data_IF_670629310099
#
_entry.id   IF_670629310099
#
_cell.length_a   1.000
_cell.length_b   1.000
_cell.length_c   1.000
_cell.angle_alpha   90.00
_cell.angle_beta   90.00
_cell.angle_gamma   90.00
#
_symmetry.space_group_name_H-M   'P 1'
#
loop_
_entity.id
_entity.type
_entity.pdbx_description
1 polymer ?
#
# COMPACT_ATOMS: atom_id res chain seq x y z
N UNK A 1 -16.97 -14.15 -5.76
CA UNK A 1 -16.48 -14.48 -3.99
C UNK A 1 -17.05 -15.60 -3.67
N UNK A 2 -18.21 -16.17 -3.64
CA UNK A 2 -18.73 -17.59 -3.48
C UNK A 2 -17.98 -19.01 -4.25
N UNK A 3 -17.59 -19.08 -5.51
CA UNK A 3 -17.12 -19.99 -5.94
C UNK A 3 -15.19 -19.68 -5.93
N UNK A 4 -14.88 -18.73 -5.55
CA UNK A 4 -13.67 -18.03 -5.30
C UNK A 4 -13.05 -18.70 -4.25
N UNK A 5 -13.83 -18.52 -3.04
CA UNK A 5 -13.09 -18.27 -1.59
C UNK A 5 -13.84 -19.28 -0.91
N UNK A 6 -15.73 -19.26 -0.68
CA UNK A 6 -16.11 -19.72 -0.10
C UNK A 6 -16.40 -21.15 0.24
N UNK A 7 -16.28 -21.57 -1.45
CA UNK A 7 -16.33 -23.08 -1.64
C UNK A 7 -14.76 -23.79 -2.02
N UNK A 8 -14.44 -23.14 -1.96
CA UNK A 8 -12.37 -23.41 -1.88
C UNK A 8 -11.67 -23.88 -0.74
N UNK A 9 -11.69 -22.39 -0.03
CA UNK A 9 -10.75 -22.33 1.29
C UNK A 9 -11.31 -23.73 2.33
N UNK A 10 -11.92 -24.24 2.17
CA UNK A 10 -12.33 -25.14 2.91
C UNK A 10 -11.83 -26.60 2.42
N UNK A 11 -11.31 -26.84 1.17
CA UNK A 11 -10.71 -28.19 0.16
C UNK A 11 -9.29 -27.45 0.20
N UNK A 12 -8.90 -26.26 0.58
CA UNK A 12 -7.71 -26.08 0.61
C UNK A 12 -6.72 -26.70 2.18
N UNK A 13 -7.29 -26.95 3.44
CA UNK A 13 -7.49 -27.66 4.59
C UNK A 13 -6.15 -28.65 3.94
N UNK A 14 -4.66 -28.42 4.73
CA UNK A 14 -3.80 -29.76 4.72
C UNK A 14 -4.24 -30.48 5.79
N UNK A 15 -4.65 -31.75 5.58
CA UNK A 15 -4.91 -32.81 6.46
C UNK A 15 -3.81 -33.05 7.53
N UNK A 16 -2.47 -32.53 7.01
CA UNK A 16 -1.52 -33.15 8.06
C UNK A 16 -0.89 -32.11 9.23
N UNK A 17 -2.07 -30.43 9.16
CA UNK A 17 -1.92 -29.67 10.25
C UNK A 17 -2.83 -29.14 9.88
N UNK A 18 -4.05 -28.92 9.58
CA UNK A 18 -5.37 -27.90 9.56
C UNK A 18 -4.85 -27.09 9.15
N UNK A 19 -4.65 -26.76 8.13
CA UNK A 19 -4.02 -25.12 7.77
C UNK A 19 -4.45 -25.03 6.88
N UNK A 20 -4.54 -23.96 6.22
CA UNK A 20 -4.05 -23.57 4.82
C UNK A 20 -3.14 -22.91 4.69
N UNK A 21 -2.26 -23.45 3.27
CA UNK A 21 -0.82 -23.29 3.03
C UNK A 21 -1.17 -22.12 1.98
N UNK A 22 -1.10 -21.16 1.53
CA UNK A 22 -1.17 -20.40 0.86
C UNK A 22 0.56 -20.31 0.18
N UNK A 23 0.20 -20.01 -1.46
CA UNK A 23 1.73 -20.11 -1.72
C UNK A 23 2.10 -18.14 -2.90
N UNK A 24 3.45 -17.84 -1.81
CA UNK A 24 3.76 -16.65 -2.06
C UNK A 24 5.17 -16.80 -3.32
N UNK A 25 4.76 -16.24 -3.65
CA UNK A 25 5.56 -16.04 -5.64
C UNK A 25 6.45 -14.70 -5.72
N UNK A 26 7.42 -14.86 -5.21
CA UNK A 26 8.53 -13.92 -4.77
C UNK A 26 9.06 -13.44 -6.27
N UNK A 27 8.84 -14.39 -7.48
CA UNK A 27 9.75 -13.16 -8.81
C UNK A 27 8.70 -13.46 -10.05
N UNK A 28 7.66 -12.64 -9.32
CA UNK A 28 6.79 -12.74 -10.75
C UNK A 28 5.56 -11.20 -11.26
N UNK A 29 5.82 -10.48 -9.59
CA UNK A 29 5.24 -9.44 -9.94
C UNK A 29 6.97 -8.16 -10.57
N UNK A 30 6.39 -7.52 -11.52
CA UNK A 30 7.89 -6.48 -11.95
C UNK A 30 8.41 -5.41 -11.13
N UNK A 31 7.26 -4.77 -10.04
CA UNK A 31 7.04 -4.00 -9.40
C UNK A 31 8.04 -4.63 -7.97
N UNK A 32 8.37 -6.01 -7.73
CA UNK A 32 8.71 -6.72 -6.85
C UNK A 32 7.89 -7.25 -5.81
N UNK A 33 6.39 -6.71 -5.83
CA UNK A 33 5.19 -7.38 -4.56
C UNK A 33 5.66 -9.02 -4.90
N UNK A 34 5.51 -9.87 -3.62
CA UNK A 34 5.05 -11.32 -3.61
C UNK A 34 3.58 -11.07 -3.91
N UNK A 35 3.55 -11.86 -4.99
CA UNK A 35 1.92 -12.30 -5.18
C UNK A 35 1.58 -13.27 -4.42
N UNK A 36 0.18 -13.65 -4.57
CA UNK A 36 -0.19 -15.01 -3.71
C UNK A 36 -0.88 -15.88 -4.12
N UNK A 37 -0.89 -17.22 -4.48
CA UNK A 37 -1.86 -18.22 -5.05
C UNK A 37 -2.27 -19.16 -4.25
N UNK A 38 -3.19 -19.62 -4.48
CA UNK A 38 -3.92 -20.97 -3.72
C UNK A 38 -4.34 -20.89 -1.70
N UNK A 39 -4.28 -19.78 -1.54
CA UNK A 39 -5.75 -18.99 -2.01
C UNK A 39 -4.86 -17.37 -2.22
N UNK A 40 -5.35 -16.76 -3.23
CA UNK A 40 -4.96 -15.45 -3.42
C UNK A 40 -5.40 -14.66 -2.70
N UNK A 41 -4.43 -14.39 -1.56
CA UNK A 41 -4.83 -13.38 -0.27
C UNK A 41 -5.22 -11.87 -0.33
N UNK A 42 -4.50 -11.54 -1.61
CA UNK A 42 -4.49 -10.08 -2.13
C UNK A 42 -5.70 -9.55 -3.05
N UNK A 43 -6.38 -10.88 -3.39
CA UNK A 43 -8.06 -10.80 -4.03
C UNK A 43 -9.07 -10.42 -2.98
N UNK A 44 -8.85 -10.53 -1.81
CA UNK A 44 -10.17 -10.57 -1.08
C UNK A 44 -10.75 -9.48 -0.78
N UNK A 45 -11.69 -8.96 -1.12
CA UNK A 45 -12.30 -7.72 -1.29
C UNK A 45 -11.93 -6.67 0.19
N UNK A 46 -11.60 -5.93 0.52
CA UNK A 46 -11.26 -5.55 1.70
C UNK A 46 -12.78 -4.68 2.49
N UNK A 47 -13.14 -4.29 1.53
CA UNK A 47 -14.43 -3.28 2.00
C UNK A 47 -15.43 -3.24 1.46
N UNK A 48 -16.38 -4.67 1.43
CA UNK A 48 -17.32 -5.06 0.86
C UNK A 48 -17.99 -6.23 1.90
N UNK A 49 -19.27 -6.62 2.29
CA UNK A 49 -19.42 -7.14 3.52
C UNK A 49 -19.52 -8.81 3.51
N UNK A 50 -19.49 -9.06 2.40
CA UNK A 50 -18.69 -10.45 1.76
C UNK A 50 -17.68 -10.38 1.58
N UNK A 51 -16.33 -9.52 1.66
CA UNK A 51 -15.36 -9.95 1.81
C UNK A 51 -14.79 -9.87 3.16
N UNK A 52 -15.31 -8.68 4.16
CA UNK A 52 -15.36 -9.01 5.81
C UNK A 52 -15.49 -10.23 5.77
N UNK A 53 -16.29 -11.02 5.88
CA UNK A 53 -17.07 -12.06 6.37
C UNK A 53 -16.15 -13.45 5.73
N UNK A 54 -15.72 -13.36 4.49
CA UNK A 54 -14.50 -14.36 4.11
C UNK A 54 -13.35 -13.85 4.95
N UNK A 55 -12.83 -12.38 5.64
CA UNK A 55 -11.49 -12.30 6.53
C UNK A 55 -12.11 -12.82 8.10
N UNK A 56 -13.44 -12.96 8.51
CA UNK A 56 -14.19 -13.46 9.50
C UNK A 56 -13.47 -14.95 9.85
N UNK A 57 -13.22 -15.86 8.79
CA UNK A 57 -12.91 -17.26 8.99
C UNK A 57 -11.13 -17.61 9.13
N UNK A 58 -10.88 -16.30 9.24
CA UNK A 58 -9.22 -16.49 9.25
C UNK A 58 -8.99 -16.41 10.77
N UNK A 59 -8.84 -17.40 11.35
CA UNK A 59 -9.12 -17.30 13.11
C UNK A 59 -7.89 -17.88 13.77
N UNK A 60 -7.89 -17.68 15.18
CA UNK A 60 -6.47 -17.48 15.91
C UNK A 60 -6.73 -18.68 16.72
N UNK A 61 -5.84 -19.73 16.90
CA UNK A 61 -6.62 -20.75 17.78
C UNK A 61 -6.41 -20.28 19.32
N UNK A 62 -7.13 -21.19 19.78
CA UNK A 62 -7.37 -21.16 21.40
C UNK A 62 -5.69 -20.48 22.28
N UNK A 63 -5.57 -19.78 22.52
CA UNK A 63 -4.69 -19.31 23.82
C UNK A 63 -3.98 -18.08 22.60
N UNK A 64 -4.44 -17.62 21.65
CA UNK A 64 -3.66 -16.55 20.94
C UNK A 64 -4.88 -15.84 20.43
N UNK A 65 -3.87 -14.84 20.04
CA UNK A 65 -4.72 -13.68 18.76
C UNK A 65 -4.34 -13.90 17.53
N UNK A 66 -5.36 -12.87 16.65
CA UNK A 66 -4.36 -12.60 15.37
C UNK A 66 -3.79 -11.02 15.74
N UNK A 67 -2.60 -11.08 15.21
CA UNK A 67 -2.36 -9.45 15.35
C UNK A 67 -1.89 -8.92 13.79
N UNK A 68 -2.71 -7.63 13.31
CA UNK A 68 -2.57 -7.42 12.22
C UNK A 68 -1.56 -5.68 12.32
N UNK A 69 -0.78 -6.27 11.49
CA UNK A 69 0.37 -4.54 11.24
C UNK A 69 0.57 -4.11 9.87
N UNK A 70 -0.34 -3.23 9.92
CA UNK A 70 -0.49 -2.09 8.54
C UNK A 70 0.13 -0.77 8.15
N UNK A 71 1.10 -0.51 7.17
CA UNK A 71 1.58 0.29 7.07
C UNK A 71 0.77 1.56 6.29
N UNK A 72 0.25 2.83 7.70
CA UNK A 72 -0.17 4.10 7.01
C UNK A 72 0.14 4.57 6.42
N UNK A 73 -0.58 4.46 4.67
CA UNK A 73 -0.08 5.97 4.30
C UNK A 73 1.29 5.86 3.64
N UNK A 74 1.86 4.06 3.28
CA UNK A 74 3.28 3.87 3.10
C UNK A 74 3.42 5.27 1.49
N UNK A 75 2.69 4.84 0.85
CA UNK A 75 2.66 5.22 -0.67
C UNK A 75 2.73 6.63 -1.02
N UNK A 76 1.94 7.60 -0.42
CA UNK A 76 2.35 8.60 0.04
C UNK A 76 3.72 9.57 1.09
N UNK A 77 3.97 8.43 2.13
CA UNK A 77 5.17 9.10 2.73
C UNK A 77 6.46 8.86 1.50
N UNK A 78 6.19 7.83 0.94
CA UNK A 78 7.26 7.08 -0.33
C UNK A 78 7.02 8.34 -1.30
N UNK A 79 5.93 9.04 -1.48
CA UNK A 79 6.20 10.40 -2.56
C UNK A 79 6.60 11.53 -1.96
N UNK A 80 6.38 11.61 -0.93
CA UNK A 80 6.87 12.92 0.24
C UNK A 80 8.52 12.62 0.02
N UNK A 81 9.06 11.40 0.38
CA UNK A 81 10.82 11.53 0.25
C UNK A 81 11.12 11.31 -1.29
N UNK A 82 10.60 10.78 -2.13
CA UNK A 82 10.88 10.73 -3.32
C UNK A 82 11.30 12.06 -4.48
N UNK A 83 9.83 12.84 -4.01
CA UNK A 83 9.81 14.21 -4.42
C UNK A 83 10.43 15.14 -3.75
N UNK A 84 10.63 15.34 -2.78
CA UNK A 84 11.44 15.89 -1.55
C UNK A 84 10.36 17.62 -1.53
N UNK A 85 9.11 17.01 -1.82
CA UNK A 85 8.65 18.56 -1.89
C UNK A 85 7.91 18.89 -0.29
N UNK A 86 8.43 20.13 -0.30
CA UNK A 86 8.66 20.77 1.12
C UNK A 86 7.02 20.71 1.71
N UNK A 87 6.04 20.73 1.04
CA UNK A 87 4.68 21.09 1.19
C UNK A 87 4.42 19.79 1.66
N UNK A 88 4.34 18.72 1.18
CA UNK A 88 4.01 17.33 1.19
C UNK A 88 4.68 16.86 3.18
N UNK A 89 6.09 16.98 2.83
CA UNK A 89 6.70 17.04 4.06
C UNK A 89 6.68 17.45 5.58
N UNK A 90 6.11 18.78 4.82
CA UNK A 90 5.43 20.00 6.01
C UNK A 90 4.30 18.74 6.64
N UNK A 91 3.80 18.77 5.92
CA UNK A 91 2.29 18.52 6.01
C UNK A 91 1.93 17.23 6.95
N UNK A 92 3.68 16.45 6.77
CA UNK A 92 3.58 15.00 7.51
C UNK A 92 4.56 14.93 8.67
N UNK A 93 4.67 16.23 8.69
CA UNK A 93 5.91 16.53 9.93
C UNK A 93 4.40 16.87 11.25
N UNK A 94 3.46 18.12 10.66
CA UNK A 94 2.76 18.44 11.14
C UNK A 94 1.01 17.16 11.74
N UNK A 95 1.61 16.12 11.31
CA UNK A 95 0.42 15.16 11.35
C UNK A 95 -0.60 15.47 10.59
N UNK A 96 -0.60 16.18 9.66
CA UNK A 96 -2.17 16.39 8.55
C UNK A 96 -2.11 15.62 8.26
N UNK A 97 -3.87 15.32 7.95
CA UNK A 97 -4.41 14.54 6.66
C UNK A 97 -4.33 15.53 5.60
N UNK A 98 -3.50 14.75 4.49
CA UNK A 98 -3.39 15.21 3.33
C UNK A 98 -4.76 14.77 2.32
N UNK A 99 -5.21 13.44 2.72
CA UNK A 99 -6.50 13.22 2.22
C UNK A 99 -7.94 14.10 2.26
N UNK A 100 -8.01 14.66 3.85
CA UNK A 100 -9.23 15.48 4.38
C UNK A 100 -8.72 17.12 3.43
N UNK A 101 -7.15 17.19 3.70
CA UNK A 101 -6.95 18.68 2.91
C UNK A 101 -7.52 18.58 1.36
N UNK A 102 -7.05 17.30 0.48
CA UNK A 102 -7.61 17.42 -0.83
C UNK A 102 -9.11 17.50 -0.95
N UNK A 103 -10.02 16.81 -0.02
CA UNK A 103 -11.36 16.35 -0.08
C UNK A 103 -11.75 18.42 -0.02
N UNK A 104 -11.26 18.71 1.29
CA UNK A 104 -11.42 20.28 1.59
C UNK A 104 -11.61 20.86 0.32
N UNK A 105 -10.75 21.07 -0.79
CA UNK A 105 -10.74 21.59 -2.05
C UNK A 105 -10.87 21.10 -3.38
N UNK A 106 -11.59 19.69 -3.51
CA UNK A 106 -12.31 19.71 -4.38
C UNK A 106 -13.74 19.73 -4.23
N UNK A 107 -14.06 19.74 -2.74
CA UNK A 107 -15.62 19.93 -2.51
C UNK A 107 -16.02 21.06 -2.27
N UNK A 108 -15.23 21.62 -1.86
CA UNK A 108 -15.26 23.30 -1.61
C UNK A 108 -15.79 23.32 -0.34
N UNK A 109 -15.46 22.40 0.33
CA UNK A 109 -15.61 22.52 2.04
C UNK A 109 -14.97 22.85 3.22
N UNK A 110 -14.96 23.48 4.49
CA UNK A 110 -13.59 23.65 5.48
C UNK A 110 -13.65 22.11 5.63
N UNK A 111 -11.90 22.12 5.73
CA UNK A 111 -11.19 20.81 6.53
C UNK A 111 -11.85 19.80 7.51
N UNK A 112 -12.86 20.72 8.43
CA UNK A 112 -13.30 19.82 9.61
C UNK A 112 -14.86 19.58 9.21
N UNK A 113 -15.07 20.01 7.58
CA UNK A 113 -16.00 19.74 7.49
C UNK A 113 -16.29 18.65 6.76
N UNK A 114 -15.26 17.73 6.48
CA UNK A 114 -14.76 16.88 5.33
C UNK A 114 -15.26 15.92 6.05
N UNK A 115 -16.65 15.22 5.33
CA UNK A 115 -17.17 13.62 5.68
C UNK A 115 -15.76 12.73 5.40
N UNK A 116 -16.54 11.11 5.93
CA UNK A 116 -15.78 10.35 5.97
C UNK A 116 -15.77 9.86 4.07
N UNK A 117 -16.58 10.30 3.47
CA UNK A 117 -17.06 9.71 2.27
C UNK A 117 -16.13 10.36 1.07
N UNK A 118 -16.11 11.86 1.23
CA UNK A 118 -15.33 13.17 0.78
C UNK A 118 -13.58 12.58 0.86
N UNK A 119 -13.41 12.41 1.99
CA UNK A 119 -12.04 11.87 2.27
C UNK A 119 -11.94 10.44 1.43
N UNK A 120 -12.66 9.61 1.64
CA UNK A 120 -12.31 8.60 0.86
C UNK A 120 -12.22 8.68 -0.72
N UNK A 121 -13.35 9.87 -0.72
CA UNK A 121 -12.82 10.21 -3.01
C UNK A 121 -11.54 11.05 -2.84
N UNK A 122 -11.04 11.53 -1.61
CA UNK A 122 -9.94 12.13 -1.90
C UNK A 122 -9.10 11.44 -2.31
N UNK A 123 -8.86 9.79 -1.37
CA UNK A 123 -8.01 9.41 -1.04
C UNK A 123 -7.66 8.91 -2.58
N UNK A 124 -8.72 8.45 -3.63
CA UNK A 124 -8.64 7.76 -4.35
C UNK A 124 -7.63 8.45 -5.54
N UNK A 125 -8.24 10.41 -5.45
CA UNK A 125 -7.61 11.49 -6.07
C UNK A 125 -6.62 11.11 -5.93
N UNK A 126 -5.81 11.53 -4.30
CA UNK A 126 -4.12 11.39 -4.34
C UNK A 126 -3.29 10.14 -4.91
N UNK A 127 -3.92 9.01 -5.11
CA UNK A 127 -3.29 7.91 -5.28
C UNK A 127 -3.50 7.81 -6.83
N UNK A 128 -4.55 8.71 -7.33
CA UNK A 128 -4.36 8.41 -9.01
C UNK A 128 -3.52 9.58 -9.65
N UNK A 129 -3.31 10.56 -8.54
CA UNK A 129 -2.50 11.79 -9.16
C UNK A 129 -1.13 11.58 -9.15
N UNK A 130 -0.53 11.21 -8.05
CA UNK A 130 0.74 10.24 -7.58
C UNK A 130 1.11 9.35 -8.42
N UNK A 131 0.28 8.67 -8.87
CA UNK A 131 0.91 7.50 -10.24
C UNK A 131 -0.11 7.52 -11.79
N UNK A 132 0.09 9.03 -11.68
CA UNK A 132 0.13 10.03 -13.36
C UNK A 132 -1.60 9.86 -14.19
N UNK A 133 -2.30 9.44 -13.29
CA UNK A 133 -3.60 9.41 -13.68
C UNK A 133 -3.48 11.03 -14.70
N UNK A 134 -4.53 11.08 -15.71
CA UNK A 134 -4.79 11.90 -16.36
C UNK A 134 -5.82 12.83 -15.95
N UNK A 135 -6.08 13.83 -16.06
CA UNK A 135 -7.04 14.54 -16.28
C UNK A 135 -8.82 13.79 -16.70
N UNK A 136 -8.63 13.07 -17.82
CA UNK A 136 -9.30 12.30 -18.66
C UNK A 136 -10.19 11.25 -17.17
N UNK A 137 -8.92 10.40 -16.75
CA UNK A 137 -8.92 9.29 -16.06
C UNK A 137 -9.88 9.85 -14.12
N UNK A 138 -9.56 11.31 -13.80
CA UNK A 138 -9.32 11.94 -13.08
C UNK A 138 -10.98 12.56 -13.09
N UNK A 139 -11.32 13.01 -14.39
CA UNK A 139 -13.28 13.18 -14.39
C UNK A 139 -13.60 12.02 -14.61
N UNK A 140 -13.45 10.68 -14.91
CA UNK A 140 -14.57 9.77 -15.37
C UNK A 140 -14.50 9.26 -13.83
N UNK A 141 -13.62 8.93 -12.74
CA UNK A 141 -13.73 8.85 -11.29
C UNK A 141 -14.89 9.88 -10.37
N UNK A 142 -14.09 10.90 -10.78
CA UNK A 142 -15.20 11.84 -9.73
C UNK A 142 -16.73 12.36 -10.44
N UNK A 143 -16.62 11.84 -11.95
CA UNK A 143 -17.87 12.62 -12.79
C UNK A 143 -18.02 13.69 -12.79
N UNK A 144 -16.72 14.39 -12.79
CA UNK A 144 -17.25 16.23 -13.67
C UNK A 144 -16.44 16.01 -14.61
N UNK A 145 -16.73 17.36 -14.95
CA UNK A 145 -15.93 18.28 -16.71
C UNK A 145 -14.82 17.84 -16.73
N UNK A 146 -13.92 17.42 -17.91
CA UNK A 146 -12.58 17.31 -18.28
C UNK A 146 -12.00 18.80 -18.19
N UNK A 147 -12.45 19.67 -17.70
CA UNK A 147 -11.69 21.14 -17.54
C UNK A 147 -11.88 21.32 -16.11
N UNK A 148 -12.93 20.90 -15.04
CA UNK A 148 -12.78 21.00 -13.90
C UNK A 148 -11.47 19.76 -13.05
N UNK A 149 -11.30 18.98 -13.53
CA UNK A 149 -10.67 17.74 -13.22
C UNK A 149 -9.04 18.65 -13.66
N UNK A 150 -8.76 19.17 -14.93
CA UNK A 150 -7.47 19.65 -15.25
C UNK A 150 -7.27 21.07 -14.38
N UNK A 151 -8.21 21.71 -14.12
CA UNK A 151 -7.69 22.92 -12.98
C UNK A 151 -7.75 22.33 -11.36
N UNK A 152 -8.16 21.11 -10.77
CA UNK A 152 -7.52 20.17 -9.71
C UNK A 152 -6.26 19.97 -9.59
N UNK A 153 -6.03 19.12 -10.95
CA UNK A 153 -4.69 18.74 -11.51
C UNK A 153 -3.38 20.19 -11.37
N UNK A 154 -4.06 21.20 -11.65
CA UNK A 154 -3.33 21.96 -11.57
C UNK A 154 -2.74 22.78 -9.93
N UNK A 155 -3.63 22.65 -9.23
CA UNK A 155 -3.75 23.29 -8.23
C UNK A 155 -3.19 22.48 -7.43
N UNK A 156 -3.19 20.89 -7.13
CA UNK A 156 -2.63 19.95 -6.69
C UNK A 156 -0.83 20.15 -6.76
N UNK A 157 -0.87 20.52 -8.22
CA UNK A 157 0.98 20.19 -8.17
C UNK A 157 1.06 21.77 -8.25
N UNK A 158 0.33 22.77 -8.20
CA UNK A 158 1.15 24.14 -7.44
C UNK A 158 1.22 24.35 -5.84
N UNK A 159 0.20 23.79 -5.07
CA UNK A 159 0.64 23.16 -3.84
C UNK A 159 1.52 22.24 -4.16
N UNK A 160 1.68 21.21 -4.62
CA UNK A 160 2.96 19.89 -3.92
C UNK A 160 3.87 20.01 -5.30
N UNK A 161 4.66 21.49 -6.16
CA UNK A 161 5.02 21.46 -7.23
C UNK A 161 6.71 20.47 -7.19
N UNK A 162 7.10 20.22 -6.42
CA UNK A 162 8.48 18.61 -6.18
C UNK A 162 7.62 17.82 -6.69
N UNK A 163 6.12 17.08 -6.55
CA UNK A 163 5.87 16.00 -6.58
C UNK A 163 5.51 16.19 -8.77
N UNK A 164 5.38 17.11 -9.22
CA UNK A 164 5.41 17.37 -10.41
C UNK A 164 7.03 17.45 -10.64
N UNK A 165 7.83 18.13 -10.88
CA UNK A 165 9.13 17.52 -11.04
C UNK A 165 9.58 16.12 -10.81
N UNK A 166 9.69 15.54 -9.87
CA UNK A 166 9.73 14.16 -9.28
C UNK A 166 9.10 12.92 -11.15
N UNK A 167 7.77 13.73 -10.81
CA UNK A 167 7.52 13.15 -12.19
C UNK A 167 7.84 13.04 -13.53
N UNK A 168 8.20 14.66 -13.67
CA UNK A 168 9.02 14.87 -15.22
C UNK A 168 10.51 14.19 -14.84
N UNK A 169 11.30 14.18 -13.94
CA UNK A 169 12.44 13.68 -14.33
C UNK A 169 12.71 12.55 -13.84
N UNK A 170 11.47 11.82 -13.11
CA UNK A 170 11.34 10.30 -13.17
C UNK A 170 11.23 9.60 -15.08
N UNK A 171 9.96 10.37 -15.87
CA UNK A 171 9.58 10.46 -17.13
C UNK A 171 11.02 10.72 -17.88
N UNK A 172 11.63 11.33 -18.03
CA UNK A 172 12.82 11.55 -18.35
C UNK A 172 14.11 10.60 -18.43
N UNK A 173 14.13 10.31 -16.96
CA UNK A 173 15.48 8.96 -16.25
C UNK A 173 14.94 7.59 -17.33
N UNK A 174 13.35 7.24 -17.33
CA UNK A 174 12.77 6.32 -18.15
C UNK A 174 13.13 6.17 -19.44
N UNK A 175 12.98 6.92 -20.21
CA UNK A 175 13.39 7.81 -21.47
C UNK A 175 14.67 7.45 -22.06
N UNK A 176 15.91 8.36 -21.35
CA UNK A 176 16.88 7.73 -21.07
C UNK A 176 18.01 6.40 -21.06
N UNK A 177 17.53 5.72 -20.08
CA UNK A 177 17.94 4.78 -19.39
C UNK A 177 17.15 3.38 -19.87
N UNK A 178 15.91 4.07 -20.11
CA UNK A 178 14.93 2.08 -20.61
C UNK A 178 14.31 2.24 -19.15
N UNK A 179 14.67 1.94 -18.01
CA UNK A 179 14.23 1.51 -16.86
C UNK A 179 13.98 2.50 -15.55
N UNK A 180 13.34 2.34 -14.78
CA UNK A 180 13.67 3.39 -13.46
C UNK A 180 13.92 2.38 -12.26
N UNK A 181 14.26 3.24 -11.33
CA UNK A 181 14.69 2.03 -9.86
C UNK A 181 13.96 2.39 -8.66
N UNK A 182 13.80 2.04 -7.65
CA UNK A 182 13.12 1.84 -6.65
C UNK A 182 14.17 2.26 -5.26
N UNK A 183 13.89 3.17 -4.09
CA UNK A 183 15.11 3.90 -3.02
C UNK A 183 15.84 2.91 -2.97
N UNK A 184 15.48 1.68 -2.89
CA UNK A 184 16.92 0.55 -2.60
C UNK A 184 17.53 -0.04 -4.04
N UNK A 185 17.49 0.48 -5.19
CA UNK A 185 18.24 -0.05 -6.24
C UNK A 185 17.45 -1.17 -6.88
N UNK A 186 16.26 -1.39 -6.92
CA UNK A 186 15.62 -2.53 -7.97
C UNK A 186 15.27 -1.67 -8.86
N UNK A 187 15.42 -2.41 -10.07
CA UNK A 187 15.26 -1.91 -11.33
C UNK A 187 14.21 -2.25 -12.27
N UNK A 188 13.08 -1.66 -12.64
CA UNK A 188 11.92 -2.11 -13.13
C UNK A 188 12.34 -1.24 -14.89
N UNK A 189 12.39 -2.36 -15.94
CA UNK A 189 12.77 -2.27 -17.05
C UNK A 189 11.31 -1.36 -17.87
N UNK A 190 11.04 -0.53 -19.15
CA UNK A 190 10.09 0.10 -19.22
C UNK A 190 10.04 0.19 -21.23
N UNK A 191 10.25 -1.32 -21.34
CA UNK A 191 10.37 -1.00 -22.82
C UNK A 191 9.45 -0.62 -23.88
N UNK A 192 8.39 -0.34 -23.52
CA UNK A 192 7.36 0.85 -24.73
C UNK A 192 7.53 2.44 -23.95
N UNK A 193 8.62 2.99 -23.20
CA UNK A 193 8.81 4.35 -23.01
C UNK A 193 9.26 5.32 -24.04
N UNK A 194 9.92 4.48 -25.12
CA UNK A 194 10.22 5.27 -26.42
C UNK A 194 9.58 4.84 -27.54
N UNK A 195 8.40 4.30 -26.92
CA UNK A 195 7.33 3.56 -28.34
C UNK A 195 6.45 4.66 -29.55
N UNK A 196 6.61 4.66 -30.51
CA UNK A 196 6.35 5.35 -31.67
C UNK A 196 4.80 5.61 -31.11
N UNK A 197 4.05 4.69 -30.50
CA UNK A 197 2.13 4.66 -30.17
C UNK A 197 2.32 5.03 -29.39
N UNK A 198 1.28 6.64 -29.18
CA UNK A 198 1.33 7.61 -28.17
C UNK A 198 0.76 6.50 -27.10
N UNK A 199 -0.34 5.95 -27.03
CA UNK A 199 -1.35 5.22 -26.20
C UNK A 199 -0.28 4.24 -25.50
N UNK A 200 0.74 3.68 -26.14
CA UNK A 200 1.88 2.49 -25.47
C UNK A 200 2.69 3.46 -24.54
N UNK A 201 3.33 4.16 -25.39
CA UNK A 201 4.44 5.28 -24.45
C UNK A 201 3.50 5.50 -23.50
N UNK A 202 2.45 6.60 -23.26
CA UNK A 202 1.29 7.14 -21.98
C UNK A 202 1.16 6.20 -20.97
N UNK A 203 0.93 4.67 -21.85
CA UNK A 203 1.27 3.42 -20.19
C UNK A 203 2.44 3.81 -19.94
N UNK A 204 3.32 3.56 -20.68
CA UNK A 204 5.21 3.08 -20.03
C UNK A 204 5.53 4.09 -19.03
N UNK A 205 5.10 5.85 -19.46
CA UNK A 205 4.97 7.00 -18.80
C UNK A 205 4.29 6.58 -17.01
N UNK A 206 3.44 6.18 -17.61
CA UNK A 206 2.54 6.05 -15.71
C UNK A 206 3.34 4.74 -14.93
N UNK A 207 3.92 3.53 -15.76
CA UNK A 207 4.58 2.88 -15.03
C UNK A 207 5.47 3.04 -14.51
N UNK A 208 6.60 4.00 -15.32
CA UNK A 208 7.56 4.58 -15.15
C UNK A 208 7.74 5.61 -13.26
N UNK A 209 6.08 6.25 -13.55
CA UNK A 209 6.13 6.91 -12.03
C UNK A 209 6.01 5.87 -11.21
N UNK A 210 4.50 4.85 -11.09
CA UNK A 210 4.10 4.05 -10.37
C UNK A 210 5.33 3.37 -9.67
N UNK A 211 6.34 2.96 -10.43
CA UNK A 211 7.10 1.60 -10.07
C UNK A 211 8.18 1.85 -8.98
N UNK A 212 8.49 3.11 -9.26
CA UNK A 212 9.66 3.52 -8.04
C UNK A 212 8.62 3.58 -6.50
N UNK A 213 7.34 4.01 -6.70
CA UNK A 213 6.82 4.18 -5.61
C UNK A 213 5.97 2.93 -4.81
N UNK A 214 5.89 1.89 -5.84
CA UNK A 214 5.39 0.61 -5.81
C UNK A 214 5.92 -0.72 -5.41
N UNK A 215 7.82 -0.34 -5.53
CA UNK A 215 8.92 -1.16 -5.65
C UNK A 215 9.54 -0.58 -4.19
N UNK A 216 9.90 0.23 -4.02
CA UNK A 216 9.85 0.93 -2.64
C UNK A 216 9.21 0.67 -1.52
N UNK A 217 7.79 0.79 -1.79
CA UNK A 217 6.62 0.00 -0.44
C UNK A 217 6.81 -1.63 -0.46
N UNK A 218 7.18 -2.08 -1.67
CA UNK A 218 7.43 -4.00 -1.91
C UNK A 218 8.68 -3.99 -1.68
N UNK A 219 10.11 -3.11 -1.24
CA UNK A 219 10.67 -3.72 -1.00
C UNK A 219 10.91 -3.68 0.94
N UNK A 220 10.26 -2.56 1.22
CA UNK A 220 9.94 -1.99 2.81
C UNK A 220 9.33 -3.01 3.63
N UNK A 221 8.12 -3.87 3.22
CA UNK A 221 7.40 -4.84 3.47
C UNK A 221 8.29 -5.93 3.57
N UNK A 222 9.05 -6.09 2.61
CA UNK A 222 10.25 -7.35 2.46
C UNK A 222 11.29 -7.05 3.80
N UNK A 223 11.54 -6.01 3.70
CA UNK A 223 12.95 -5.61 4.98
C UNK A 223 11.92 -6.10 6.53
N UNK A 224 10.72 -5.22 6.57
CA UNK A 224 9.77 -6.00 7.85
C UNK A 224 9.81 -6.71 7.95
N UNK A 225 9.83 -7.76 7.16
CA UNK A 225 9.43 -9.39 7.39
C UNK A 225 11.24 -9.87 7.74
N UNK A 226 11.96 -9.53 7.13
CA UNK A 226 13.08 -10.19 7.74
C UNK A 226 13.63 -9.49 9.23
N UNK A 227 13.58 -7.90 9.78
CA UNK A 227 13.49 -7.83 11.01
C UNK A 227 12.68 -8.42 11.60
N UNK A 228 11.28 -8.48 11.27
CA UNK A 228 10.75 -9.36 12.20
C UNK A 228 10.55 -10.71 12.33
N UNK A 229 10.93 -11.32 11.11
CA UNK A 229 11.22 -12.72 11.50
C UNK A 229 12.84 -12.94 12.11
N UNK A 230 13.73 -12.09 12.19
CA UNK A 230 15.05 -12.19 12.82
C UNK A 230 14.29 -11.71 14.46
N UNK A 231 13.77 -11.38 14.76
CA UNK A 231 13.49 -10.56 16.24
C UNK A 231 12.57 -11.76 16.98
N UNK A 232 11.77 -12.52 16.17
CA UNK A 232 10.73 -13.53 16.33
C UNK A 232 12.04 -14.89 16.92
N UNK A 233 13.05 -14.97 16.29
CA UNK A 233 13.80 -16.41 16.56
C UNK A 233 14.98 -15.88 17.49
N UNK A 234 15.52 -14.44 17.89
CA UNK A 234 16.09 -13.88 18.82
C UNK A 234 15.39 -13.97 19.67
N UNK A 235 14.37 -13.69 20.21
CA UNK A 235 13.91 -13.37 21.14
C UNK A 235 13.13 -15.34 21.79
N UNK A 236 12.84 -16.12 20.96
CA UNK A 236 12.83 -17.09 21.08
C UNK A 236 11.34 -17.56 21.26
N UNK A 237 10.23 -16.42 20.42
CA UNK A 237 8.59 -16.08 20.44
C UNK A 237 8.13 -17.59 19.75
N UNK A 238 6.74 -17.73 20.52
CA UNK A 238 5.91 -18.88 19.69
C UNK A 238 5.39 -18.02 18.68
N UNK A 239 4.92 -16.59 18.52
CA UNK A 239 4.18 -16.03 18.05
C UNK A 239 4.90 -16.14 16.22
N UNK A 240 4.23 -16.30 15.28
CA UNK A 240 3.81 -16.89 14.10
C UNK A 240 3.48 -15.67 13.06
N UNK A 241 4.56 -15.13 11.92
CA UNK A 241 4.33 -14.67 10.79
C UNK A 241 3.83 -15.59 10.04
N UNK A 242 2.07 -15.44 9.77
CA UNK A 242 1.23 -15.99 9.08
C UNK A 242 0.90 -15.44 7.80
N UNK A 243 0.63 -14.07 7.51
CA UNK A 243 0.59 -13.61 6.24
C UNK A 243 1.37 -12.19 6.07
N UNK A 244 1.02 -12.40 4.82
CA UNK A 244 1.91 -10.84 3.98
C UNK A 244 0.81 -10.86 2.80
N UNK A 245 -0.05 -9.60 3.54
CA UNK A 245 -1.34 -8.97 2.45
C UNK A 245 -0.89 -7.49 2.33
N UNK A 246 -0.89 -7.06 1.08
CA UNK A 246 -0.53 -5.92 0.56
C UNK A 246 0.61 -5.16 1.40
N UNK A 247 0.35 -4.13 2.18
CA UNK A 247 1.33 -3.32 3.19
C UNK A 247 0.94 -4.17 4.48
N UNK A 248 0.25 -4.72 4.86
CA UNK A 248 -0.16 -5.85 5.87
C UNK A 248 1.03 -6.54 6.42
N UNK A 249 1.33 -7.01 7.90
CA UNK A 249 1.77 -8.23 8.16
C UNK A 249 0.56 -9.07 9.07
N UNK A 250 0.51 -10.04 9.04
CA UNK A 250 -0.45 -10.94 10.24
C UNK A 250 0.13 -11.55 10.82
N UNK A 251 0.09 -11.82 12.39
CA UNK A 251 0.99 -12.81 13.05
C UNK A 251 -0.23 -13.56 13.65
N UNK A 252 0.25 -14.63 14.14
CA UNK A 252 -0.48 -15.44 15.07
C UNK A 252 -0.04 -15.18 16.33
N UNK A 253 -0.26 -14.98 17.54
CA UNK A 253 0.13 -14.06 18.95
C UNK A 253 -0.05 -14.76 19.93
N UNK A 254 0.46 -15.68 20.96
CA UNK A 254 0.03 -16.09 21.97
C UNK A 254 -0.22 -15.08 23.24
N UNK A 255 -1.21 -15.27 24.11
CA UNK A 255 -1.36 -14.56 25.12
C UNK A 255 -1.08 -14.27 25.89
N UNK A 256 0.20 -14.93 26.38
CA UNK A 256 1.90 -14.38 26.93
C UNK A 256 2.92 -13.39 26.10
N UNK A 257 2.15 -13.34 24.96
CA UNK A 257 3.19 -12.67 23.85
C UNK A 257 2.58 -11.39 23.48
N UNK A 258 1.54 -10.97 23.42
CA UNK A 258 0.89 -10.12 23.20
C UNK A 258 1.18 -8.86 23.33
N UNK A 259 1.57 -8.40 24.36
CA UNK A 259 2.18 -7.06 24.70
C UNK A 259 3.28 -6.30 24.22
N UNK A 260 4.11 -7.48 24.77
CA UNK A 260 5.68 -7.63 24.04
C UNK A 260 5.55 -7.14 22.30
N UNK A 261 4.37 -8.02 21.35
CA UNK A 261 4.33 -7.90 19.95
C UNK A 261 3.45 -6.80 19.91
N UNK A 262 2.39 -6.06 20.72
CA UNK A 262 1.59 -4.78 20.02
C UNK A 262 3.03 -3.44 20.19
N UNK A 263 3.94 -4.25 21.02
CA UNK A 263 4.55 -2.49 21.08
C UNK A 263 5.80 -2.77 20.85
N UNK A 264 6.12 -3.69 20.35
CA UNK A 264 7.13 -4.06 19.25
C UNK A 264 7.48 -3.93 17.49
N UNK A 265 6.40 -4.82 17.78
CA UNK A 265 5.93 -4.65 15.99
C UNK A 265 5.87 -3.81 15.02
N UNK A 266 5.19 -2.44 15.78
CA UNK A 266 5.43 -1.12 15.03
C UNK A 266 6.51 -0.38 14.57
N UNK A 267 7.26 -0.70 15.84
CA UNK A 267 8.71 -0.14 16.04
C UNK A 267 9.49 -0.68 14.91
N UNK A 268 9.76 -2.11 14.93
CA UNK A 268 10.26 -2.92 13.82
C UNK A 268 10.12 -2.30 12.76
N UNK A 269 8.35 -2.24 12.23
CA UNK A 269 8.23 -1.56 11.05
C UNK A 269 8.85 -0.45 10.68
N UNK A 270 8.70 0.25 11.43
CA UNK A 270 9.07 1.84 11.39
C UNK A 270 10.78 1.74 10.66
N UNK A 271 11.08 1.44 11.98
CA UNK A 271 12.63 1.34 11.52
C UNK A 271 13.69 0.78 10.55
N UNK A 272 12.84 -0.41 9.80
CA UNK A 272 13.30 -0.56 8.99
C UNK A 272 13.91 -0.20 7.51
N UNK A 273 13.81 1.50 7.17
CA UNK A 273 14.43 2.53 6.40
C UNK A 273 14.45 3.71 7.16
N UNK A 274 15.56 4.47 6.69
CA UNK A 274 15.28 5.81 7.07
C UNK A 274 14.48 6.52 6.04
N UNK A 275 13.71 6.91 5.90
CA UNK A 275 12.88 7.81 5.13
C UNK A 275 12.61 9.42 5.76
N UNK A 276 13.17 10.91 5.50
CA UNK A 276 12.75 12.02 5.81
C UNK A 276 11.52 11.94 6.04
N UNK A 277 10.40 11.10 5.49
CA UNK A 277 8.96 10.82 6.59
C UNK A 277 9.04 9.38 7.29
N UNK A 278 9.04 10.00 8.55
CA UNK A 278 8.75 8.85 9.30
C UNK A 278 7.50 7.37 8.97
N UNK A 279 8.11 6.79 8.53
CA UNK A 279 7.16 5.30 8.70
C UNK A 279 6.19 5.07 9.69
N UNK A 280 4.84 4.91 9.44
CA UNK A 280 3.92 4.23 10.71
C UNK A 280 3.51 2.86 10.67
N UNK A 281 3.01 2.55 11.34
CA UNK A 281 2.80 1.13 11.37
C UNK A 281 1.61 1.07 12.38
N UNK A 282 -0.02 1.32 11.86
CA UNK A 282 -1.29 0.61 12.79
C UNK A 282 -1.22 -0.56 13.29
N UNK A 283 -1.74 -1.15 14.60
CA UNK A 283 -1.48 -2.37 15.08
C UNK A 283 -2.72 -2.75 15.30
N UNK A 284 -3.77 -3.55 14.98
CA UNK A 284 -4.75 -4.10 15.25
C UNK A 284 -4.66 -5.93 15.86
N UNK A 285 -6.16 -5.89 16.61
CA UNK A 285 -5.50 -7.14 17.22
C UNK A 285 -7.43 -8.05 17.37
N UNK A 286 -7.68 -9.10 16.89
CA UNK A 286 -8.97 -9.41 17.16
C UNK A 286 -8.33 -11.49 17.14
N UNK A 287 -9.41 -11.96 17.33
CA UNK A 287 -9.66 -13.12 17.48
C UNK A 287 -9.82 -13.60 16.05
N UNK A 288 -9.81 -12.77 14.65
CA UNK A 288 -9.94 -13.40 13.53
C UNK A 288 -9.25 -12.25 12.56
N UNK A 289 -9.21 -12.22 11.99
CA UNK A 289 -8.41 -11.09 10.63
C UNK A 289 -9.06 -10.13 11.00
N UNK A 290 -10.49 -10.28 10.20
CA UNK A 290 -11.50 -8.88 10.22
C UNK A 290 -11.64 -8.34 11.32
N UNK A 291 -11.62 -9.05 12.93
CA UNK A 291 -11.24 -8.33 14.01
C UNK A 291 -10.23 -7.21 14.50
N UNK A 292 -9.19 -7.81 13.47
CA UNK A 292 -7.64 -7.62 13.67
C UNK A 292 -7.50 -6.47 12.66
N UNK A 293 -8.20 -6.31 11.52
CA UNK A 293 -7.76 -5.27 10.34
C UNK A 293 -8.50 -4.46 10.51
#
# INVERSE_FOLDING_TARGET
LKSTYTDKLPKMINAATGRVHTSYNQAVAITGRLASSDPNLQNIPVRSVEGRRIREAFIAPQGSHIVSADYSQIELRIMAHLSQDAGMLQAFANNEDIHRHTAAEVFGVERDAVDNEQRRYAKVINFGLIYGMSAFGLAQNLNIERSAAASYIERYFARYPGVREYMQNTREIAKQKGYVETYFGRRLWVPEINSANGQRRAGAERAAINAPMQGTAADLIKLAMIAVDKWLKTEKLATKLIMQVHDELVLEVPDNELDLVKTTLPILMQNVAKLDVPLLAEVGVGDNWESAH
#
